data_IF_243786737725
#
_entry.id   IF_243786737725
#
_cell.length_a   1.000
_cell.length_b   1.000
_cell.length_c   1.000
_cell.angle_alpha   90.00
_cell.angle_beta   90.00
_cell.angle_gamma   90.00
#
_symmetry.space_group_name_H-M   'P 1'
#
loop_
_entity.id
_entity.type
_entity.pdbx_description
1 polymer ?
#
# COMPACT_ATOMS: atom_id res chain seq x y z
N UNK A 1 -33.88 -3.56 8.46
CA UNK A 1 -33.96 -3.17 7.01
C UNK A 1 -33.72 -3.75 5.87
N UNK A 2 -34.37 -3.84 4.86
CA UNK A 2 -33.39 -4.34 3.90
C UNK A 2 -32.63 -4.06 3.04
N UNK A 3 -31.88 -5.09 2.46
CA UNK A 3 -30.31 -4.72 2.20
C UNK A 3 -30.74 -3.71 0.98
N UNK A 4 -31.33 -3.33 0.10
CA UNK A 4 -31.92 -2.40 -0.86
C UNK A 4 -31.72 -1.04 -0.07
N UNK A 5 -32.50 -0.76 1.40
CA UNK A 5 -32.31 0.32 1.77
C UNK A 5 -31.30 0.94 2.30
N UNK A 6 -30.33 -0.14 2.78
CA UNK A 6 -29.42 -0.28 3.79
C UNK A 6 -28.14 0.51 2.09
N UNK A 7 -28.08 -0.16 1.22
CA UNK A 7 -27.11 0.29 0.15
C UNK A 7 -27.17 1.52 -0.40
N UNK A 8 -28.57 1.45 -0.62
CA UNK A 8 -29.40 3.36 -0.80
C UNK A 8 -28.99 4.31 -0.20
N UNK A 9 -29.33 4.20 1.38
CA UNK A 9 -28.61 5.39 2.35
C UNK A 9 -27.00 4.94 2.47
N UNK A 10 -26.36 4.41 2.15
CA UNK A 10 -25.27 4.20 2.28
C UNK A 10 -24.77 5.02 0.86
N UNK A 11 -25.12 4.74 0.00
CA UNK A 11 -24.64 5.85 -1.23
C UNK A 11 -24.66 6.99 -1.37
N UNK A 12 -26.07 7.85 -0.77
CA UNK A 12 -26.32 8.87 -0.82
C UNK A 12 -25.56 9.52 0.33
N UNK A 13 -25.45 9.21 1.89
CA UNK A 13 -24.52 9.56 2.83
C UNK A 13 -23.17 9.74 1.94
N UNK A 14 -22.81 8.47 1.97
CA UNK A 14 -21.13 8.19 1.37
C UNK A 14 -21.27 9.44 0.30
N UNK A 15 -21.79 9.30 -0.75
CA UNK A 15 -21.16 10.46 -1.68
C UNK A 15 -21.39 11.94 -0.76
N UNK A 16 -22.32 12.47 -0.11
CA UNK A 16 -22.28 13.54 0.43
C UNK A 16 -21.04 13.63 1.25
N UNK A 17 -20.34 12.59 1.49
CA UNK A 17 -19.50 12.53 2.54
C UNK A 17 -18.14 12.96 1.79
N UNK A 18 -17.69 11.83 0.90
CA UNK A 18 -16.80 12.39 -0.27
C UNK A 18 -16.65 13.55 -1.19
N UNK A 19 -17.60 14.14 -1.29
CA UNK A 19 -18.12 15.37 -2.09
C UNK A 19 -18.25 17.13 -0.76
N UNK A 20 -18.03 16.32 0.86
CA UNK A 20 -17.74 17.17 1.59
C UNK A 20 -18.64 18.21 1.90
N UNK A 21 -20.32 18.22 1.26
CA UNK A 21 -21.22 18.31 1.59
C UNK A 21 -22.11 17.44 3.01
N UNK A 22 -21.77 16.56 3.38
CA UNK A 22 -22.50 15.77 4.45
C UNK A 22 -22.61 17.26 5.61
N UNK A 23 -23.47 17.12 6.27
CA UNK A 23 -23.95 17.71 7.83
C UNK A 23 -23.38 16.65 8.58
N UNK A 24 -23.47 17.15 10.35
CA UNK A 24 -23.13 16.58 11.42
C UNK A 24 -24.17 15.02 11.31
N UNK A 25 -25.48 15.70 11.38
CA UNK A 25 -25.59 14.30 11.51
C UNK A 25 -26.25 13.09 10.37
N UNK A 26 -25.84 13.64 9.19
CA UNK A 26 -25.46 12.62 8.07
C UNK A 26 -24.71 12.10 7.99
N UNK A 27 -23.45 12.62 8.99
CA UNK A 27 -22.23 11.58 9.29
C UNK A 27 -22.35 11.31 10.54
N UNK A 28 -23.20 11.01 11.40
CA UNK A 28 -23.14 10.54 12.21
C UNK A 28 -24.00 9.14 12.13
N UNK A 29 -24.82 9.37 11.12
CA UNK A 29 -25.62 8.25 10.31
C UNK A 29 -25.24 7.29 10.03
N UNK A 30 -23.92 7.92 8.78
CA UNK A 30 -23.42 6.84 8.06
C UNK A 30 -22.48 6.31 8.27
N UNK A 31 -21.48 6.99 9.88
CA UNK A 31 -21.03 5.87 10.85
C UNK A 31 -21.73 5.39 11.72
N UNK A 32 -22.85 5.58 11.98
CA UNK A 32 -23.76 4.43 12.57
C UNK A 32 -23.92 2.84 11.31
N UNK A 33 -24.36 3.25 9.85
CA UNK A 33 -24.50 2.07 9.17
C UNK A 33 -23.61 1.51 9.14
N UNK A 34 -21.75 2.36 8.96
CA UNK A 34 -20.85 1.78 8.52
C UNK A 34 -20.07 0.85 9.89
N UNK A 35 -20.69 0.83 11.29
CA UNK A 35 -20.55 0.43 12.56
C UNK A 35 -21.37 -1.00 12.19
N UNK A 36 -22.38 -1.00 12.45
CA UNK A 36 -23.71 -1.88 12.57
C UNK A 36 -23.52 -2.74 11.35
N UNK A 37 -23.47 -2.58 10.17
CA UNK A 37 -23.86 -3.35 8.70
C UNK A 37 -22.57 -3.63 7.82
N UNK A 38 -22.45 -5.06 7.54
CA UNK A 38 -21.19 -5.16 6.37
C UNK A 38 -21.86 -4.80 4.94
N UNK A 39 -23.04 -4.70 4.36
CA UNK A 39 -23.23 -4.67 2.94
C UNK A 39 -22.86 -2.34 2.80
N UNK A 40 -23.19 -2.01 4.22
CA UNK A 40 -22.92 -0.32 3.74
C UNK A 40 -21.46 -0.46 3.96
N UNK A 41 -20.65 -1.19 4.47
CA UNK A 41 -19.15 -1.00 4.46
C UNK A 41 -18.56 -1.41 2.72
N UNK A 42 -19.27 -2.19 2.32
CA UNK A 42 -18.83 -3.15 1.17
C UNK A 42 -19.66 -1.41 0.15
N UNK A 43 -20.87 -0.99 0.14
CA UNK A 43 -20.97 -0.40 -1.06
C UNK A 43 -20.32 1.39 -0.32
N UNK A 44 -20.18 1.68 0.34
CA UNK A 44 -19.12 2.78 0.75
C UNK A 44 -17.11 2.78 0.57
N UNK A 45 -16.86 1.79 0.77
CA UNK A 45 -15.35 1.18 -0.68
C UNK A 45 -16.10 1.24 -1.90
N UNK A 46 -16.95 0.76 -2.54
CA UNK A 46 -17.37 0.71 -4.05
C UNK A 46 -17.35 2.29 -4.11
N UNK A 47 -17.86 3.30 -3.01
CA UNK A 47 -17.82 4.99 -4.14
C UNK A 47 -16.70 5.64 -3.56
N UNK A 48 -15.67 5.14 -2.48
CA UNK A 48 -14.06 5.70 -2.29
C UNK A 48 -13.46 5.32 -3.49
N UNK A 49 -13.78 3.99 -3.82
CA UNK A 49 -13.03 3.88 -5.21
C UNK A 49 -13.30 4.72 -6.42
N UNK A 50 -14.80 4.84 -6.82
CA UNK A 50 -15.19 5.73 -8.15
C UNK A 50 -14.76 7.01 -7.61
N UNK A 51 -14.73 7.76 -6.83
CA UNK A 51 -14.24 8.95 -6.23
C UNK A 51 -12.65 9.27 -6.38
N UNK A 52 -12.24 8.55 -6.07
CA UNK A 52 -10.69 8.16 -6.50
C UNK A 52 -10.10 7.91 -7.78
N UNK A 53 -11.18 6.98 -8.40
CA UNK A 53 -10.76 7.81 -9.96
C UNK A 53 -10.74 8.69 -10.39
N UNK A 54 -12.06 9.36 -10.31
CA UNK A 54 -12.14 10.40 -11.02
C UNK A 54 -11.33 11.67 -10.57
N UNK A 55 -10.74 12.04 -9.71
CA UNK A 55 -9.99 12.53 -9.04
C UNK A 55 -8.53 12.72 -9.66
N UNK A 56 -8.20 10.91 -10.28
CA UNK A 56 -6.75 10.77 -11.00
C UNK A 56 -7.15 11.48 -12.75
N UNK A 57 -8.14 11.03 -13.47
CA UNK A 57 -8.84 11.50 -14.27
C UNK A 57 -8.67 13.35 -14.68
N UNK A 58 -9.01 13.69 -13.09
CA UNK A 58 -9.19 15.55 -13.61
C UNK A 58 -7.72 15.58 -13.44
N UNK A 59 -6.71 14.93 -12.26
CA UNK A 59 -5.59 16.09 -12.41
C UNK A 59 -4.53 15.58 -13.63
N UNK A 60 -4.90 14.21 -14.48
CA UNK A 60 -3.81 13.58 -15.50
C UNK A 60 -3.89 14.95 -16.35
N UNK A 61 -5.14 15.68 -16.29
CA UNK A 61 -5.40 16.55 -17.50
C UNK A 61 -4.59 18.14 -17.17
N UNK A 62 -3.70 18.44 -16.28
CA UNK A 62 -3.50 19.68 -15.86
C UNK A 62 -1.53 19.27 -16.10
N UNK A 63 -1.25 17.92 -16.23
CA UNK A 63 -0.28 17.81 -15.93
C UNK A 63 0.92 17.46 -17.58
N UNK A 64 0.06 17.20 -19.19
CA UNK A 64 -0.03 16.99 -20.25
C UNK A 64 0.14 18.73 -20.52
N UNK A 65 0.21 19.51 -20.04
CA UNK A 65 0.93 21.02 -20.62
C UNK A 65 2.10 21.81 -20.10
N UNK A 66 3.05 20.56 -19.52
CA UNK A 66 4.54 20.80 -18.67
C UNK A 66 5.21 20.31 -19.79
N UNK A 67 5.05 19.31 -20.07
CA UNK A 67 6.04 18.34 -21.15
C UNK A 67 7.00 19.11 -22.21
N UNK A 68 6.18 20.29 -22.97
CA UNK A 68 6.11 20.70 -24.16
C UNK A 68 7.69 21.40 -24.40
N UNK A 69 8.62 21.55 -23.33
CA UNK A 69 9.38 22.55 -23.35
C UNK A 69 10.79 22.11 -22.97
N UNK A 70 10.86 20.96 -23.05
CA UNK A 70 12.00 20.38 -22.32
C UNK A 70 12.85 19.22 -23.17
N UNK A 71 12.48 18.45 -23.89
CA UNK A 71 12.77 17.73 -24.76
C UNK A 71 13.93 18.45 -26.72
N UNK A 72 15.20 19.16 -26.06
CA UNK A 72 16.15 19.05 -26.85
C UNK A 72 17.38 19.29 -25.96
N UNK A 73 17.91 18.28 -25.59
CA UNK A 73 19.46 18.21 -25.60
C UNK A 73 19.92 17.49 -25.12
N UNK A 74 20.45 16.33 -25.84
CA UNK A 74 21.84 15.61 -25.48
C UNK A 74 21.27 13.84 -24.51
N UNK A 75 22.00 12.82 -25.05
CA UNK A 75 23.30 12.56 -26.06
C UNK A 75 24.12 11.95 -24.96
N UNK A 76 23.64 10.47 -25.35
CA UNK A 76 24.77 9.27 -25.66
C UNK A 76 26.14 8.51 -24.28
N UNK A 77 26.09 8.17 -23.37
CA UNK A 77 26.94 7.53 -23.24
C UNK A 77 26.71 6.14 -22.32
N UNK A 78 27.23 4.79 -22.81
CA UNK A 78 26.53 3.68 -22.40
C UNK A 78 28.08 3.02 -21.67
N UNK A 79 28.50 2.08 -20.74
CA UNK A 79 28.82 1.12 -20.39
C UNK A 79 28.64 -0.30 -19.77
N UNK A 80 28.93 -0.88 -20.44
CA UNK A 80 28.75 -2.21 -19.62
C UNK A 80 29.28 -2.81 -18.21
N UNK A 81 28.99 -3.68 -17.34
CA UNK A 81 29.76 -4.52 -16.49
C UNK A 81 29.08 -5.57 -16.06
N UNK A 82 29.33 -6.79 -15.77
CA UNK A 82 28.67 -8.46 -15.50
C UNK A 82 28.45 -8.67 -14.00
N UNK A 83 27.85 -9.75 -14.01
CA UNK A 83 26.43 -10.04 -12.89
C UNK A 83 27.97 -10.11 -11.36
N UNK A 84 27.14 -9.75 -10.20
CA UNK A 84 27.77 -10.59 -8.92
C UNK A 84 26.00 -10.84 -8.26
N UNK A 85 26.55 -12.59 -8.11
CA UNK A 85 25.67 -13.63 -7.20
C UNK A 85 24.80 -12.63 -5.92
N UNK A 86 23.68 -12.82 -6.08
CA UNK A 86 22.60 -12.41 -4.98
C UNK A 86 21.88 -13.76 -4.27
N UNK A 87 22.35 -13.46 -2.54
CA UNK A 87 22.08 -14.23 -1.83
C UNK A 87 20.69 -13.70 -1.38
N UNK A 88 19.54 -14.86 -1.63
CA UNK A 88 18.24 -14.36 -1.08
C UNK A 88 18.15 -14.30 0.57
N UNK A 89 17.66 -13.62 1.26
CA UNK A 89 17.37 -13.82 2.78
C UNK A 89 15.34 -13.29 2.82
N UNK A 90 14.88 -14.03 3.70
CA UNK A 90 13.75 -13.59 3.87
C UNK A 90 13.15 -12.95 4.22
N UNK A 91 12.11 -11.78 4.00
CA UNK A 91 11.62 -10.91 4.55
C UNK A 91 9.99 -10.84 4.12
N UNK A 92 9.28 -12.09 3.68
CA UNK A 92 7.93 -11.77 3.42
C UNK A 92 7.03 -12.35 4.59
N UNK A 93 6.57 -11.08 5.38
CA UNK A 93 4.96 -10.95 5.54
C UNK A 93 4.39 -9.67 5.83
N UNK A 94 5.26 -8.35 5.66
CA UNK A 94 4.44 -7.49 6.49
C UNK A 94 3.51 -6.29 5.77
N UNK A 95 3.56 -6.58 4.10
CA UNK A 95 2.69 -5.23 3.40
C UNK A 95 1.16 -4.93 3.21
N UNK A 96 0.31 -6.10 3.58
CA UNK A 96 -1.10 -6.33 3.17
C UNK A 96 -2.10 -5.40 4.03
N UNK A 97 -1.59 -4.93 5.04
CA UNK A 97 -2.53 -4.43 6.27
C UNK A 97 -2.34 -3.09 6.10
N UNK A 98 -1.16 -2.22 4.91
CA UNK A 98 -1.23 -0.86 5.41
C UNK A 98 -2.01 -0.09 4.34
N UNK A 99 -2.25 -0.58 3.37
CA UNK A 99 -3.72 0.34 2.02
C UNK A 99 -5.11 0.54 2.45
N UNK A 100 -5.56 -0.06 3.27
CA UNK A 100 -6.85 -0.28 3.78
C UNK A 100 -7.34 1.00 4.81
N UNK A 101 -6.23 1.20 5.16
CA UNK A 101 -6.12 2.45 6.14
C UNK A 101 -5.82 4.28 5.88
N UNK A 102 -4.85 3.78 4.76
CA UNK A 102 -4.81 5.29 4.25
C UNK A 102 -6.16 6.11 3.92
N UNK A 103 -6.98 5.31 3.62
CA UNK A 103 -8.63 6.32 3.22
C UNK A 103 -9.05 6.58 4.15
N UNK A 104 -8.85 6.16 5.57
CA UNK A 104 -9.78 6.47 6.34
C UNK A 104 -8.66 7.30 7.18
N UNK A 105 -7.47 7.19 7.45
CA UNK A 105 -6.73 8.18 7.70
C UNK A 105 -6.45 9.85 7.24
N UNK A 106 -6.29 9.79 5.58
CA UNK A 106 -6.88 11.11 4.99
C UNK A 106 -7.83 11.78 5.02
N UNK A 107 -9.24 11.08 5.27
CA UNK A 107 -10.48 11.55 5.25
C UNK A 107 -10.38 12.28 6.66
N UNK A 108 -9.87 11.30 7.87
CA UNK A 108 -9.75 12.08 9.36
C UNK A 108 -9.10 13.18 9.01
N UNK A 109 -8.04 13.00 8.48
CA UNK A 109 -6.85 14.60 8.23
C UNK A 109 -6.93 15.55 7.73
N UNK A 110 -8.21 15.16 6.36
CA UNK A 110 -8.72 16.64 5.92
C UNK A 110 -10.01 16.75 6.81
N UNK A 111 -10.59 16.10 7.49
CA UNK A 111 -11.63 17.08 8.86
C UNK A 111 -10.63 18.14 9.57
N UNK A 112 -9.46 17.23 10.15
CA UNK A 112 -8.68 17.62 11.12
C UNK A 112 -7.92 19.43 10.52
N UNK A 113 -7.41 19.31 8.94
CA UNK A 113 -7.14 20.15 8.67
C UNK A 113 -7.78 21.38 8.13
N UNK A 114 -9.23 21.54 8.16
CA UNK A 114 -10.06 22.13 8.62
C UNK A 114 -10.28 22.75 9.59
N UNK A 115 -9.73 22.56 10.62
CA UNK A 115 -10.75 23.04 12.22
C UNK A 115 -9.39 24.01 12.58
N UNK A 116 -8.97 24.95 11.68
CA UNK A 116 -8.13 25.94 11.82
C UNK A 116 -8.94 26.78 13.43
N UNK A 117 -8.55 26.05 14.67
CA UNK A 117 -8.52 27.04 15.78
C UNK A 117 -7.43 27.63 15.86
N UNK A 118 -7.02 29.33 15.99
CA UNK A 118 -5.82 29.86 16.59
C UNK A 118 -5.35 29.06 17.57
N UNK A 119 -4.63 28.38 17.86
CA UNK A 119 -4.05 27.60 18.97
C UNK A 119 -3.09 29.13 19.49
N UNK A 120 -2.92 29.51 20.75
CA UNK A 120 -1.84 30.19 21.68
C UNK A 120 -0.53 29.38 21.32
N UNK A 121 0.06 30.31 20.96
CA UNK A 121 2.09 29.58 21.10
C UNK A 121 2.10 29.18 22.77
N UNK A 122 2.35 27.77 22.61
CA UNK A 122 2.80 27.43 23.87
C UNK A 122 4.01 28.30 24.78
N UNK A 123 4.01 28.85 25.94
CA UNK A 123 5.03 28.85 26.75
C UNK A 123 5.80 27.91 27.10
N UNK A 124 7.17 28.48 26.75
CA UNK A 124 8.48 27.31 26.69
C UNK A 124 8.82 27.32 28.43
N UNK A 125 8.61 25.75 29.01
CA UNK A 125 8.45 25.80 30.03
C UNK A 125 7.94 24.55 31.51
N UNK A 126 6.78 23.55 30.62
CA UNK A 126 6.40 22.67 31.09
C UNK A 126 6.80 21.43 30.45
N UNK A 127 8.05 20.44 30.55
CA UNK A 127 8.17 19.08 30.03
C UNK A 127 7.31 17.89 31.09
N UNK A 128 6.37 18.11 31.51
CA UNK A 128 5.19 17.25 32.42
C UNK A 128 3.69 16.74 31.79
N UNK A 129 3.76 17.66 30.85
CA UNK A 129 2.02 17.13 29.90
C UNK A 129 2.11 15.96 28.87
N UNK A 130 0.77 15.57 28.84
CA UNK A 130 0.64 14.60 27.63
C UNK A 130 1.42 15.47 26.70
N UNK A 131 1.64 14.41 25.24
CA UNK A 131 2.60 15.34 24.03
C UNK A 131 2.06 14.38 23.28
N UNK A 132 1.48 13.28 23.42
CA UNK A 132 0.44 12.52 21.73
C UNK A 132 -0.93 12.36 22.84
N UNK A 133 -1.60 11.46 21.67
CA UNK A 133 -2.82 10.83 22.06
C UNK A 133 -3.07 9.49 20.74
N UNK A 134 -2.87 8.31 21.84
CA UNK A 134 -3.04 7.00 21.20
C UNK A 134 -4.26 6.55 20.73
N UNK A 135 -4.90 6.39 19.79
CA UNK A 135 -6.17 5.73 19.22
C UNK A 135 -6.16 4.79 18.56
N UNK A 136 -6.43 3.94 19.62
CA UNK A 136 -6.40 2.06 19.14
C UNK A 136 -7.49 1.98 17.98
N UNK A 137 -7.51 1.23 17.21
CA UNK A 137 -8.17 0.51 16.15
C UNK A 137 -8.09 -0.75 16.33
N UNK A 138 -7.84 -1.77 17.12
CA UNK A 138 -7.47 -2.73 17.56
C UNK A 138 -6.70 -3.14 19.05
N UNK A 139 -5.92 -4.50 19.11
CA UNK A 139 -5.85 -4.68 20.48
C UNK A 139 -4.34 -4.50 20.86
N UNK A 140 -4.28 -3.51 21.54
CA UNK A 140 -2.76 -3.20 21.79
C UNK A 140 -2.36 -2.91 23.31
N UNK A 141 -1.20 -2.62 23.77
CA UNK A 141 -0.66 -2.27 25.17
C UNK A 141 -0.12 -1.45 24.97
N UNK A 142 0.02 -0.27 26.26
CA UNK A 142 0.79 0.60 26.50
C UNK A 142 1.41 0.67 28.39
N UNK A 143 2.97 0.21 27.90
CA UNK A 143 3.73 0.48 28.66
C UNK A 143 4.54 1.93 29.40
N UNK A 144 3.87 1.91 30.85
CA UNK A 144 4.40 3.09 31.28
C UNK A 144 4.93 3.19 32.72
N UNK A 145 6.69 2.94 32.75
CA UNK A 145 7.51 2.40 33.93
C UNK A 145 6.92 0.86 33.82
N UNK A 146 6.65 1.00 34.85
CA UNK A 146 6.23 -0.64 35.33
C UNK A 146 4.99 -0.84 34.69
N UNK A 147 3.73 -0.28 35.02
CA UNK A 147 2.72 -0.29 34.53
C UNK A 147 2.38 -0.67 32.96
N UNK A 148 1.69 -1.50 32.68
CA UNK A 148 0.59 -2.03 31.56
C UNK A 148 -0.44 -2.44 31.31
N UNK A 149 -0.64 -1.71 30.56
CA UNK A 149 -2.17 -1.10 30.34
C UNK A 149 -2.63 -1.49 28.74
N UNK A 150 -4.12 -2.63 29.11
CA UNK A 150 -4.68 -2.48 27.59
C UNK A 150 -5.67 -1.41 27.14
N UNK A 151 -5.15 -0.79 25.53
CA UNK A 151 -5.58 -0.02 25.13
C UNK A 151 -6.54 0.23 24.20
N UNK A 152 -8.09 -0.10 24.90
CA UNK A 152 -9.13 0.00 24.31
C UNK A 152 -10.09 1.08 23.95
N UNK A 153 -9.71 2.62 24.39
CA UNK A 153 -9.88 3.76 24.13
C UNK A 153 -9.20 4.37 24.15
N UNK A 154 -9.27 6.10 23.14
CA UNK A 154 -8.18 6.84 23.45
C UNK A 154 -7.14 7.23 24.53
N UNK A 155 -6.03 7.09 24.66
CA UNK A 155 -5.09 7.39 25.86
C UNK A 155 -3.78 8.56 25.89
N UNK A 156 -3.70 9.22 26.84
CA UNK A 156 -3.16 10.23 26.34
C UNK A 156 -1.22 9.73 26.97
N UNK A 157 -0.06 9.86 25.57
CA UNK A 157 0.85 9.33 25.70
C UNK A 157 1.84 10.50 26.13
N UNK A 158 2.93 9.79 27.15
CA UNK A 158 4.10 10.92 27.48
C UNK A 158 5.59 10.49 27.18
N UNK A 159 6.97 11.04 27.35
CA UNK A 159 8.18 10.63 27.01
C UNK A 159 8.12 9.19 27.78
N UNK A 160 8.69 8.37 27.12
CA UNK A 160 8.63 7.01 27.32
C UNK A 160 8.34 6.15 27.47
N UNK A 161 6.36 6.17 27.14
CA UNK A 161 5.28 5.35 26.79
C UNK A 161 6.14 4.38 25.58
N UNK A 162 6.21 3.07 26.10
CA UNK A 162 5.86 1.75 25.04
C UNK A 162 4.57 1.95 24.82
N UNK A 163 4.14 1.07 23.20
CA UNK A 163 3.52 0.78 22.98
C UNK A 163 3.64 -0.84 21.80
N UNK A 164 3.01 -1.49 22.02
CA UNK A 164 3.17 -3.20 21.82
C UNK A 164 2.06 -3.16 21.47
N UNK A 165 2.01 -3.78 19.71
CA UNK A 165 0.76 -4.07 19.11
C UNK A 165 0.59 -5.89 18.70
N UNK A 166 -0.22 -6.59 18.37
CA UNK A 166 -0.83 -7.78 18.14
C UNK A 166 -1.28 -8.22 17.40
N UNK A 167 -2.21 -7.17 16.68
CA UNK A 167 -3.44 -6.94 15.41
C UNK A 167 -3.99 -5.23 15.48
N UNK A 168 -4.30 -5.16 14.43
CA UNK A 168 -4.37 -4.03 13.77
C UNK A 168 -3.74 -2.59 13.90
N UNK A 169 -4.57 -1.30 14.23
CA UNK A 169 -3.62 -0.33 14.06
C UNK A 169 -3.87 0.88 15.16
N UNK A 170 -2.82 1.72 15.15
CA UNK A 170 -3.16 2.75 16.29
C UNK A 170 -2.55 4.34 15.73
N UNK A 171 -2.92 5.27 15.54
CA UNK A 171 -2.96 6.73 15.49
C UNK A 171 -2.32 7.64 16.77
N UNK A 172 -1.09 8.16 16.70
CA UNK A 172 -0.78 8.52 17.73
C UNK A 172 -0.41 10.06 16.86
N UNK A 173 -1.85 10.68 17.81
CA UNK A 173 -1.74 11.85 17.29
C UNK A 173 -0.97 12.85 18.27
N UNK A 174 0.16 13.90 17.78
CA UNK A 174 0.78 14.63 18.52
C UNK A 174 -0.45 15.83 19.29
N UNK A 175 0.00 16.34 20.41
CA UNK A 175 -0.58 17.45 20.77
C UNK A 175 -0.54 18.83 20.39
N UNK A 176 -1.72 19.60 19.72
CA UNK A 176 -1.10 20.42 19.44
C UNK A 176 -0.81 21.36 17.80
N UNK A 177 -0.57 19.59 16.57
CA UNK A 177 -0.25 20.22 15.48
C UNK A 177 -1.26 19.12 15.00
N UNK A 178 -0.89 18.73 13.53
CA UNK A 178 -1.31 17.75 12.54
C UNK A 178 -0.66 16.39 12.29
N UNK A 179 0.28 16.25 13.20
CA UNK A 179 1.52 15.18 12.95
C UNK A 179 1.06 14.02 13.53
N UNK A 180 0.91 12.64 13.05
CA UNK A 180 0.22 11.69 13.30
C UNK A 180 1.65 10.95 12.68
N UNK A 181 1.73 9.69 13.72
CA UNK A 181 1.92 8.11 13.21
C UNK A 181 0.85 7.15 13.11
N UNK A 182 0.87 6.44 12.61
CA UNK A 182 -0.04 5.41 12.20
C UNK A 182 0.73 4.02 12.02
N UNK A 183 1.12 3.62 13.68
CA UNK A 183 1.18 2.09 13.23
C UNK A 183 0.37 0.76 13.32
N UNK A 184 1.04 -0.17 12.28
CA UNK A 184 -0.13 -1.14 12.32
C UNK A 184 0.72 -2.72 11.92
N UNK A 185 -0.38 -3.78 12.29
CA UNK A 185 0.23 -4.82 12.01
C UNK A 185 0.62 -5.35 13.54
N UNK A 186 1.83 -6.25 13.67
CA UNK A 186 2.47 -6.66 15.23
C UNK A 186 3.87 -5.72 15.36
N UNK A 187 4.03 -5.52 16.38
CA UNK A 187 5.11 -4.66 16.88
C UNK A 187 5.01 -3.98 18.13
N UNK A 188 6.75 -3.05 18.10
CA UNK A 188 6.79 -2.50 19.11
C UNK A 188 7.44 -0.89 18.49
N UNK A 189 6.70 0.37 19.55
CA UNK A 189 7.12 1.44 19.38
C UNK A 189 7.53 2.22 20.71
N UNK A 190 8.01 3.12 20.55
CA UNK A 190 8.28 4.33 21.86
C UNK A 190 8.50 5.65 21.33
N UNK A 191 7.26 6.34 22.11
CA UNK A 191 7.54 7.59 22.37
C UNK A 191 8.16 8.12 23.15
N UNK A 192 9.88 8.72 21.96
CA UNK A 192 10.75 9.05 22.88
C UNK A 192 10.87 11.10 23.38
N UNK A 193 10.33 11.34 22.44
CA UNK A 193 9.99 12.76 22.93
C UNK A 193 8.62 13.93 22.13
N UNK A 194 8.24 15.14 22.55
CA UNK A 194 7.39 15.74 22.28
C UNK A 194 8.06 17.12 22.28
N UNK A 195 9.38 17.14 22.46
CA UNK A 195 9.89 18.45 22.68
C UNK A 195 9.81 19.36 20.93
N UNK A 196 10.85 19.95 21.02
CA UNK A 196 11.54 20.56 19.90
C UNK A 196 11.64 20.01 18.65
N UNK A 197 11.95 18.73 18.59
CA UNK A 197 12.25 17.40 17.94
C UNK A 197 11.42 16.30 18.42
N UNK A 198 9.97 16.31 17.63
CA UNK A 198 9.60 14.97 17.55
C UNK A 198 10.21 13.98 17.53
N UNK A 199 10.38 12.70 18.36
CA UNK A 199 10.95 11.52 18.24
C UNK A 199 10.26 9.98 18.58
N UNK A 200 9.78 9.56 17.33
CA UNK A 200 9.32 8.51 18.13
C UNK A 200 10.70 7.11 17.23
N UNK A 201 10.33 6.28 18.25
CA UNK A 201 11.45 5.19 17.92
C UNK A 201 10.20 3.62 17.26
N UNK A 202 10.63 3.49 15.95
CA UNK A 202 10.27 2.10 15.72
C UNK A 202 10.76 1.44 16.15
N UNK A 203 10.79 0.10 16.86
CA UNK A 203 11.28 -1.10 17.13
C UNK A 203 11.46 -2.33 16.66
N UNK A 204 10.53 -2.72 16.08
CA UNK A 204 9.80 -3.88 14.91
C UNK A 204 8.21 -3.45 14.05
N UNK A 205 8.13 -3.95 13.29
CA UNK A 205 6.63 -3.99 12.14
C UNK A 205 6.67 -2.71 11.17
N UNK A 206 5.68 -2.18 10.82
CA UNK A 206 5.20 -1.50 10.13
C UNK A 206 4.43 0.00 10.81
N UNK A 207 4.82 1.57 10.62
CA UNK A 207 4.39 2.32 11.10
C UNK A 207 4.65 3.48 9.37
N UNK A 208 3.18 3.62 9.18
CA UNK A 208 2.74 5.14 8.07
C UNK A 208 2.81 6.16 8.86
N UNK A 209 3.69 7.07 8.44
CA UNK A 209 4.21 8.60 8.85
C UNK A 209 3.15 9.26 8.10
N UNK A 210 2.42 10.03 8.83
CA UNK A 210 1.64 11.87 8.51
C UNK A 210 2.52 12.48 8.81
N UNK A 211 3.66 13.62 8.50
CA UNK A 211 3.93 14.73 9.22
C UNK A 211 3.70 15.85 8.47
N UNK A 212 2.65 16.58 8.96
CA UNK A 212 2.61 18.27 9.05
C UNK A 212 3.72 19.44 8.38
N UNK A 213 3.15 19.97 7.97
CA UNK A 213 4.55 21.17 7.76
C UNK A 213 4.59 21.86 8.67
N UNK A 214 6.30 21.55 9.03
CA UNK A 214 6.39 22.46 11.20
C UNK A 214 6.88 23.61 10.65
N UNK A 215 6.92 24.27 11.35
CA UNK A 215 7.48 25.88 11.50
C UNK A 215 9.24 25.50 11.63
N UNK A 216 10.07 26.33 10.68
CA UNK A 216 11.36 26.47 10.40
C UNK A 216 12.17 25.89 12.18
N UNK A 217 12.97 24.62 12.17
CA UNK A 217 13.44 24.33 13.38
C UNK A 217 13.08 22.98 14.31
N UNK A 218 11.59 22.69 13.73
CA UNK A 218 11.04 21.83 14.27
C UNK A 218 10.96 20.55 13.42
N UNK A 219 11.41 19.72 13.33
CA UNK A 219 11.44 18.48 12.00
C UNK A 219 11.04 16.97 13.44
N UNK A 220 10.28 16.05 12.73
CA UNK A 220 10.04 14.91 13.21
C UNK A 220 11.53 14.08 12.86
N UNK A 221 11.73 13.26 13.86
CA UNK A 221 12.72 12.13 13.58
C UNK A 221 11.82 10.71 13.93
N UNK A 222 12.15 10.24 12.72
CA UNK A 222 11.48 8.47 12.89
C UNK A 222 12.74 7.68 13.57
N UNK A 223 13.35 7.41 14.64
CA UNK A 223 14.08 6.31 14.47
C UNK A 223 14.13 4.59 14.45
N UNK A 224 14.97 3.58 14.51
CA UNK A 224 14.40 2.54 14.38
C UNK A 224 16.22 1.40 15.16
N UNK A 225 16.57 0.34 15.08
CA UNK A 225 17.48 0.13 14.94
C UNK A 225 18.40 0.24 13.90
N UNK A 226 18.22 0.76 12.72
CA UNK A 226 18.78 0.15 11.50
C UNK A 226 19.52 1.83 11.27
N UNK A 227 18.79 2.83 11.11
CA UNK A 227 18.26 4.22 10.59
C UNK A 227 17.66 5.49 11.36
N UNK A 228 17.63 6.33 11.12
CA UNK A 228 16.93 7.55 11.31
C UNK A 228 16.36 7.88 10.59
N UNK A 229 15.18 8.33 10.61
CA UNK A 229 14.51 9.42 9.32
C UNK A 229 14.71 10.56 9.88
N UNK A 230 14.87 11.45 9.12
CA UNK A 230 14.08 13.06 9.51
C UNK A 230 13.67 14.17 8.16
N UNK A 231 12.10 14.31 8.59
CA UNK A 231 11.54 14.98 7.87
C UNK A 231 11.05 16.20 7.99
N UNK A 232 10.27 16.97 7.20
CA UNK A 232 9.63 18.28 7.25
C UNK A 232 8.29 17.64 6.56
N UNK A 233 6.98 17.82 6.60
CA UNK A 233 5.69 17.74 6.02
C UNK A 233 6.19 16.27 4.97
N UNK A 234 5.84 15.16 5.10
CA UNK A 234 5.93 14.48 4.31
C UNK A 234 5.10 13.17 5.10
N UNK A 235 4.45 12.70 3.52
CA UNK A 235 4.40 10.80 3.61
C UNK A 235 4.74 10.06 3.79
N UNK A 236 5.44 9.01 4.39
CA UNK A 236 5.94 7.93 4.20
C UNK A 236 5.99 6.71 5.09
N UNK A 237 6.18 6.09 4.39
CA UNK A 237 6.02 4.16 5.77
C UNK A 237 7.42 3.55 5.81
N UNK A 238 7.49 3.52 7.06
CA UNK A 238 8.94 2.66 7.63
C UNK A 238 8.29 0.59 7.96
N UNK A 239 9.15 0.07 7.44
CA UNK A 239 8.84 -1.65 7.79
C UNK A 239 10.39 -1.73 8.03
N UNK A 240 10.33 -2.23 9.45
CA UNK A 240 11.60 -2.67 10.21
C UNK A 240 11.49 -4.22 10.60
N UNK A 241 12.28 -5.14 9.66
CA UNK A 241 12.35 -6.39 9.81
C UNK A 241 13.62 -6.83 10.50
N UNK A 242 13.87 -8.11 10.24
CA UNK A 242 15.25 -8.82 11.19
C UNK A 242 16.40 -8.36 10.01
N UNK A 243 16.94 -7.37 10.84
CA UNK A 243 18.48 -7.12 10.19
C UNK A 243 18.21 -5.79 9.45
N UNK A 244 17.74 -5.10 9.31
CA UNK A 244 17.09 -3.88 8.26
C UNK A 244 15.70 -3.49 8.36
N UNK A 245 15.51 -2.10 7.87
CA UNK A 245 15.11 -1.13 8.19
C UNK A 245 14.46 -0.76 6.43
N UNK A 246 13.25 -0.78 5.93
CA UNK A 246 13.21 -0.40 4.50
C UNK A 246 12.50 1.06 4.94
N UNK A 247 12.58 1.84 3.95
CA UNK A 247 11.72 3.11 4.00
C UNK A 247 11.08 4.05 2.67
N UNK A 248 9.76 4.05 2.03
CA UNK A 248 9.51 4.17 1.23
C UNK A 248 8.69 5.36 1.37
N UNK A 249 8.36 6.91 0.31
CA UNK A 249 8.23 8.16 0.62
C UNK A 249 6.76 8.08 -0.57
N UNK A 250 5.87 8.32 0.01
CA UNK A 250 4.67 8.98 -0.82
C UNK A 250 4.32 10.41 -1.32
N UNK A 251 4.97 11.04 -0.40
CA UNK A 251 5.35 12.46 -0.94
C UNK A 251 6.30 13.21 -0.29
N UNK A 252 7.17 14.13 -0.50
CA UNK A 252 8.41 14.99 -0.17
C UNK A 252 9.43 14.66 0.08
N UNK A 253 10.28 14.69 1.03
CA UNK A 253 11.39 13.81 0.83
C UNK A 253 11.55 13.55 2.47
N UNK A 254 12.56 12.72 2.27
CA UNK A 254 13.41 12.20 3.85
C UNK A 254 14.78 11.96 3.50
N UNK A 255 15.32 12.84 4.41
CA UNK A 255 16.96 12.61 5.17
C UNK A 255 16.76 10.88 5.57
N UNK A 256 17.62 9.83 4.85
CA UNK A 256 17.65 8.22 5.62
C UNK A 256 18.80 8.16 6.13
N UNK A 257 19.40 8.37 7.57
CA UNK A 257 20.66 7.79 7.83
C UNK A 257 20.85 6.69 8.59
N UNK A 258 21.79 5.79 8.06
CA UNK A 258 22.32 4.63 8.59
C UNK A 258 22.37 4.27 9.99
N UNK A 259 21.99 3.90 10.99
CA UNK A 259 22.60 3.42 11.93
C UNK A 259 24.07 3.00 11.93
N UNK A 260 24.24 2.12 11.51
CA UNK A 260 25.69 1.28 11.79
C UNK A 260 26.93 2.19 11.76
N UNK A 261 26.51 3.01 10.25
CA UNK A 261 28.05 4.02 9.73
C UNK A 261 28.05 5.64 9.42
N UNK A 262 26.54 5.81 9.97
CA UNK A 262 26.01 6.98 9.69
C UNK A 262 25.88 7.42 7.96
N UNK A 263 26.16 6.69 7.20
CA UNK A 263 26.10 7.15 5.96
C UNK A 263 24.66 7.54 5.64
N UNK A 264 24.24 8.25 4.90
CA UNK A 264 23.11 9.15 4.68
C UNK A 264 22.83 9.35 3.12
N UNK A 265 20.99 9.33 3.02
CA UNK A 265 21.03 9.55 1.38
C UNK A 265 19.73 10.54 1.50
N UNK A 266 19.08 11.55 0.51
CA UNK A 266 17.92 11.84 0.44
C UNK A 266 16.80 10.71 -0.61
N UNK A 267 15.98 10.37 -0.05
CA UNK A 267 14.37 9.56 -0.23
C UNK A 267 13.50 10.55 -1.11
N UNK A 268 13.30 10.74 -2.08
CA UNK A 268 12.06 11.55 -2.72
C UNK A 268 10.77 10.70 -3.12
N UNK A 269 9.53 11.52 -3.11
CA UNK A 269 8.16 11.01 -3.51
C UNK A 269 8.49 9.76 -4.51
N UNK A 270 7.98 8.33 -4.23
CA UNK A 270 7.54 7.63 -5.63
C UNK A 270 9.02 6.71 -5.51
N UNK A 271 10.02 6.79 -4.07
CA UNK A 271 11.24 6.09 -4.31
C UNK A 271 11.08 5.76 -2.70
N UNK A 272 12.09 4.26 -2.78
CA UNK A 272 12.35 3.43 -1.42
C UNK A 272 14.18 3.36 -0.90
N UNK A 273 14.44 3.01 0.27
CA UNK A 273 15.84 2.83 0.88
C UNK A 273 15.41 1.58 1.57
N UNK A 274 16.66 1.19 1.64
CA UNK A 274 16.77 -0.13 2.78
C UNK A 274 18.07 0.21 3.48
N UNK A 275 18.08 0.20 4.78
CA UNK A 275 19.13 0.65 5.77
C UNK A 275 19.53 -1.02 6.45
N UNK A 276 20.28 -1.85 6.29
CA UNK A 276 20.83 -2.82 7.14
C UNK A 276 22.37 -2.82 7.04
N UNK A 277 22.83 -3.60 7.59
CA UNK A 277 24.39 -4.09 7.90
C UNK A 277 24.40 -4.98 6.42
N UNK A 278 25.48 -4.13 6.03
CA UNK A 278 25.79 -4.74 4.43
C UNK A 278 25.24 -4.12 3.01
N UNK A 279 23.95 -4.02 3.30
CA UNK A 279 23.03 -3.55 2.53
C UNK A 279 23.69 -1.82 2.00
N UNK A 280 23.83 -1.67 0.56
CA UNK A 280 23.81 -0.68 -0.15
C UNK A 280 22.45 0.08 0.31
N UNK A 281 23.17 1.55 0.89
CA UNK A 281 21.80 2.72 0.99
C UNK A 281 21.63 3.55 -0.34
N UNK A 282 20.98 3.08 -0.75
CA UNK A 282 20.41 3.86 -2.65
C UNK A 282 19.22 3.91 -2.27
N UNK A 283 18.62 4.86 -2.92
CA UNK A 283 17.64 5.26 -3.01
C UNK A 283 16.74 5.05 -3.92
N UNK A 284 16.15 4.12 -4.45
CA UNK A 284 15.33 2.90 -5.56
C UNK A 284 14.12 3.76 -6.00
N UNK A 285 13.16 3.89 -7.21
CA UNK A 285 11.94 3.81 -7.53
C UNK A 285 11.66 2.39 -6.72
N UNK A 286 10.03 3.22 -6.44
CA UNK A 286 9.04 2.62 -5.86
C UNK A 286 7.66 2.90 -7.14
N UNK A 287 7.64 1.74 -7.45
CA UNK A 287 6.15 1.20 -8.59
C UNK A 287 5.82 0.42 -7.93
N UNK A 288 3.90 0.80 -8.31
CA UNK A 288 2.88 -0.52 -7.81
C UNK A 288 2.09 0.88 -8.72
N UNK A 289 1.45 -0.40 -9.96
CA UNK A 289 0.49 -0.16 -10.97
C UNK A 289 -0.51 -1.16 -10.51
N UNK A 290 -1.88 -1.14 -10.52
CA UNK A 290 -3.08 -1.44 -11.03
C UNK A 290 -4.05 -1.14 -11.93
N UNK A 291 -4.68 -2.30 -12.18
CA UNK A 291 -5.06 -2.26 -13.30
C UNK A 291 -6.68 -3.75 -13.13
N UNK A 292 -7.68 -2.59 -13.51
CA UNK A 292 -8.83 -3.74 -13.97
C UNK A 292 -9.03 -4.71 -15.35
N UNK A 293 -8.90 -5.43 -14.75
CA UNK A 293 -9.40 -6.61 -15.80
C UNK A 293 -10.16 -6.79 -16.64
N UNK A 294 -11.21 -6.21 -16.43
CA UNK A 294 -12.41 -5.38 -17.43
C UNK A 294 -12.03 -4.23 -18.20
N UNK A 295 -11.45 -3.46 -17.69
CA UNK A 295 -10.88 -2.38 -18.39
C UNK A 295 -9.52 -3.20 -20.00
N UNK A 296 -8.88 -4.56 -19.77
CA UNK A 296 -8.48 -4.36 -20.71
C UNK A 296 -8.50 -4.59 -22.03
N UNK A 297 -7.72 -4.51 -22.92
CA UNK A 297 -8.46 -4.47 -24.21
C UNK A 297 -8.39 -6.17 -24.71
N UNK A 298 -9.58 -6.71 -24.91
CA UNK A 298 -10.75 -7.90 -24.91
C UNK A 298 -10.25 -8.55 -26.28
N UNK A 299 -9.94 -10.00 -26.64
CA UNK A 299 -10.37 -10.41 -27.73
C UNK A 299 -11.03 -11.50 -27.71
N UNK A 300 -12.43 -12.00 -27.98
CA UNK A 300 -13.18 -12.80 -28.13
C UNK A 300 -12.00 -13.96 -28.13
N UNK A 301 -13.23 -15.57 -27.33
CA UNK A 301 -14.40 -15.41 -26.47
C UNK A 301 -13.57 -14.67 -25.33
N UNK A 302 -12.49 -13.70 -24.43
CA UNK A 302 -12.51 -13.76 -23.32
C UNK A 302 -14.07 -12.35 -23.30
N UNK A 303 -14.46 -12.40 -21.99
CA UNK A 303 -15.09 -11.43 -22.03
C UNK A 303 -15.69 -10.77 -20.38
N UNK A 304 -16.24 -9.90 -20.52
CA UNK A 304 -16.49 -9.18 -18.97
C UNK A 304 -17.72 -10.13 -18.57
N UNK A 305 -17.55 -10.04 -17.14
CA UNK A 305 -19.23 -10.51 -16.37
C UNK A 305 -19.00 -9.77 -15.62
N UNK A 306 -20.14 -9.75 -14.77
CA UNK A 306 -20.37 -9.19 -13.05
C UNK A 306 -20.49 -9.97 -12.32
N UNK A 307 -19.80 -9.59 -11.56
CA UNK A 307 -19.62 -10.54 -10.58
C UNK A 307 -18.81 -9.53 -8.66
N UNK A 308 -19.97 -9.84 -7.83
CA UNK A 308 -19.98 -9.14 -6.74
C UNK A 308 -18.61 -9.63 -6.30
N UNK A 309 -18.16 -8.97 -5.51
CA UNK A 309 -16.82 -8.76 -4.52
C UNK A 309 -15.95 -9.34 -5.28
N UNK A 310 -15.98 -8.90 -6.99
CA UNK A 310 -14.82 -8.10 -7.35
C UNK A 310 -14.59 -6.97 -7.62
N UNK A 311 -13.16 -6.38 -7.70
CA UNK A 311 -13.15 -4.82 -7.76
C UNK A 311 -13.77 -4.19 -8.61
N UNK A 312 -14.44 -3.23 -8.86
CA UNK A 312 -15.29 -2.59 -9.88
C UNK A 312 -16.41 -2.89 -10.47
N UNK A 313 -16.41 -4.34 -9.48
CA UNK A 313 -18.13 -4.96 -9.69
C UNK A 313 -17.84 -6.02 -11.13
N UNK A 314 -16.81 -5.60 -11.73
CA UNK A 314 -16.39 -6.97 -13.10
C UNK A 314 -15.18 -8.16 -13.07
N UNK A 315 -14.87 -8.88 -13.83
CA UNK A 315 -13.77 -9.45 -13.88
C UNK A 315 -13.83 -9.80 -15.46
N UNK A 316 -12.86 -10.44 -15.45
CA UNK A 316 -12.55 -11.44 -17.04
C UNK A 316 -12.65 -12.48 -17.18
N UNK A 317 -13.28 -13.39 -17.66
CA UNK A 317 -13.25 -15.28 -18.53
C UNK A 317 -13.11 -15.45 -19.92
N UNK A 318 -13.09 -16.34 -19.96
CA UNK A 318 -13.21 -17.00 -20.96
C UNK A 318 -14.34 -18.54 -20.38
N UNK A 319 -15.07 -18.73 -21.74
CA UNK A 319 -15.83 -19.92 -21.75
C UNK A 319 -15.14 -21.24 -22.72
N UNK A 320 -14.02 -20.69 -23.42
CA UNK A 320 -13.15 -21.51 -24.14
C UNK A 320 -11.79 -22.06 -23.52
N UNK A 321 -11.58 -23.38 -23.67
CA UNK A 321 -10.38 -23.68 -23.60
C UNK A 321 -8.98 -23.33 -24.87
N UNK A 322 -8.05 -22.54 -24.14
CA UNK A 322 -7.10 -21.99 -24.37
C UNK A 322 -7.32 -20.86 -25.54
N UNK A 323 -8.80 -20.20 -25.58
CA UNK A 323 -8.75 -19.40 -26.22
C UNK A 323 -9.20 -17.79 -25.45
N UNK A 324 -8.96 -16.64 -26.39
CA UNK A 324 -9.65 -15.13 -25.93
C UNK A 324 -8.40 -14.65 -25.08
N UNK A 325 -8.31 -13.16 -25.29
CA UNK A 325 -7.14 -12.89 -24.76
C UNK A 325 -7.19 -11.19 -24.35
N UNK A 326 -6.61 -11.35 -23.61
CA UNK A 326 -6.60 -9.75 -22.71
C UNK A 326 -5.57 -8.68 -22.18
N UNK A 327 -5.66 -7.57 -23.18
CA UNK A 327 -4.13 -6.93 -23.78
C UNK A 327 -4.12 -5.80 -22.10
N UNK A 328 -2.84 -6.11 -21.51
CA UNK A 328 -2.93 -5.04 -20.68
C UNK A 328 -1.69 -4.14 -20.91
N UNK A 329 -1.73 -2.44 -21.85
CA UNK A 329 -0.75 -2.04 -22.36
C UNK A 329 -0.64 -0.81 -20.59
N UNK A 330 0.84 -0.66 -20.23
CA UNK A 330 1.24 -0.35 -19.39
C UNK A 330 2.52 0.96 -19.59
N UNK A 331 3.00 2.07 -19.00
CA UNK A 331 4.06 2.76 -19.27
C UNK A 331 4.78 2.74 -17.97
N UNK A 332 5.97 1.91 -17.96
CA UNK A 332 7.30 1.43 -16.93
C UNK A 332 7.88 2.58 -16.31
N UNK A 333 7.69 3.48 -15.46
CA UNK A 333 8.31 4.75 -15.18
C UNK A 333 9.85 4.58 -14.77
N UNK A 334 10.50 3.34 -14.65
CA UNK A 334 11.62 3.22 -14.16
C UNK A 334 11.87 1.43 -14.26
N UNK A 335 13.16 1.26 -15.10
CA UNK A 335 14.02 0.17 -15.80
C UNK A 335 14.07 -0.84 -14.42
N UNK A 336 13.91 -1.87 -14.09
CA UNK A 336 14.07 -2.73 -13.32
C UNK A 336 13.13 -4.22 -13.32
N UNK A 337 13.59 -4.87 -12.08
CA UNK A 337 12.75 -5.96 -12.40
C UNK A 337 11.23 -5.87 -11.52
N UNK A 338 10.90 -6.21 -12.09
CA UNK A 338 8.92 -6.16 -11.69
C UNK A 338 8.22 -7.84 -11.86
N UNK A 339 7.19 -7.59 -10.62
CA UNK A 339 6.21 -8.94 -10.12
C UNK A 339 4.62 -8.26 -10.34
N UNK A 340 4.02 -9.67 -10.83
CA UNK A 340 2.65 -9.23 -11.71
C UNK A 340 2.19 -10.02 -10.31
N UNK A 341 0.46 -9.59 -9.40
CA UNK A 341 0.11 -10.18 -8.76
C UNK A 341 -1.29 -9.57 -9.60
N UNK A 342 -2.56 -11.45 -9.48
CA UNK A 342 -3.14 -11.16 -9.79
C UNK A 342 -4.48 -11.58 -9.04
N UNK A 343 -5.01 -11.15 -8.71
CA UNK A 343 -6.63 -11.29 -7.98
C UNK A 343 -7.71 -12.00 -8.93
N UNK A 344 -7.25 -13.69 -8.36
CA UNK A 344 -8.45 -14.56 -9.13
C UNK A 344 -10.03 -15.03 -8.56
N UNK A 345 -10.04 -15.86 -9.35
CA UNK A 345 -11.27 -16.96 -8.50
C UNK A 345 -11.29 -17.93 -9.42
N UNK A 346 -11.13 -19.16 -9.37
CA UNK A 346 -10.85 -20.62 -9.70
C UNK A 346 -11.20 -21.97 -8.31
N UNK A 347 -12.47 -22.09 -8.67
CA UNK A 347 -12.96 -23.04 -7.68
C UNK A 347 -12.34 -24.35 -7.93
N UNK A 348 -11.93 -24.57 -9.18
CA UNK A 348 -11.06 -26.22 -9.09
C UNK A 348 -10.47 -26.27 -9.97
N UNK A 349 -9.55 -27.24 -9.89
CA UNK A 349 -8.36 -27.41 -10.32
C UNK A 349 -8.47 -28.06 -12.08
N UNK A 350 -9.59 -27.49 -12.85
CA UNK A 350 -9.66 -27.46 -13.73
C UNK A 350 -10.16 -25.94 -14.54
N UNK A 351 -10.65 -25.37 -14.07
CA UNK A 351 -10.61 -23.86 -14.19
C UNK A 351 -9.74 -23.11 -13.70
N UNK A 352 -8.45 -23.44 -13.68
CA UNK A 352 -7.72 -22.15 -12.88
C UNK A 352 -6.24 -21.91 -13.52
N UNK A 353 -6.26 -21.90 -14.57
CA UNK A 353 -5.04 -21.31 -15.10
C UNK A 353 -5.29 -20.45 -16.04
N UNK A 354 -4.23 -19.61 -16.58
CA UNK A 354 -4.17 -18.95 -18.05
C UNK A 354 -2.74 -19.07 -18.46
N UNK A 355 -2.52 -18.66 -20.06
CA UNK A 355 -1.28 -18.54 -20.66
C UNK A 355 -1.09 -17.06 -20.77
N UNK A 356 0.35 -16.38 -20.25
CA UNK A 356 0.86 -15.00 -19.66
C UNK A 356 1.57 -14.59 -20.47
N UNK A 357 1.96 -13.25 -21.52
CA UNK A 357 3.17 -13.48 -22.31
C UNK A 357 3.37 -11.81 -21.60
N UNK A 358 4.71 -11.32 -21.76
CA UNK A 358 5.23 -10.24 -21.88
C UNK A 358 5.86 -9.84 -23.24
N UNK A 359 5.42 -8.78 -23.63
CA UNK A 359 6.08 -7.87 -24.87
C UNK A 359 5.80 -8.86 -26.15
N UNK A 360 5.41 -10.18 -25.69
CA UNK A 360 4.95 -11.00 -27.32
C UNK A 360 6.41 -11.73 -27.21
N UNK A 361 7.13 -11.59 -25.79
CA UNK A 361 7.70 -13.00 -25.54
C UNK A 361 6.62 -14.33 -25.64
N UNK A 362 7.80 -15.47 -25.03
CA UNK A 362 7.40 -16.76 -24.89
C UNK A 362 6.34 -16.62 -23.57
N UNK A 363 4.99 -17.83 -24.11
CA UNK A 363 3.79 -17.92 -22.71
C UNK A 363 4.47 -18.98 -21.36
N UNK A 364 4.38 -18.12 -20.55
CA UNK A 364 4.36 -18.80 -19.07
C UNK A 364 2.67 -19.41 -19.38
N UNK A 365 2.75 -20.71 -18.27
CA UNK A 365 1.99 -21.53 -17.89
C UNK A 365 1.58 -21.01 -16.41
N UNK A 366 0.50 -19.99 -16.53
CA UNK A 366 -0.10 -19.51 -14.95
C UNK A 366 -1.04 -20.35 -14.50
N UNK A 367 -0.81 -21.56 -12.92
CA UNK A 367 -1.73 -21.78 -12.32
C UNK A 367 -2.24 -20.71 -11.09
N UNK A 368 -3.22 -20.41 -11.21
CA UNK A 368 -3.79 -19.17 -10.63
C UNK A 368 -4.15 -19.68 -9.28
N UNK A 369 -4.02 -20.97 -8.53
CA UNK A 369 -4.75 -21.35 -7.41
C UNK A 369 -4.55 -22.74 -7.47
N UNK A 370 -3.53 -23.61 -7.96
CA UNK A 370 -2.83 -24.35 -7.55
C UNK A 370 -2.44 -24.89 -6.01
N UNK A 371 -3.24 -26.34 -5.81
CA UNK A 371 -3.64 -26.60 -4.54
C UNK A 371 -3.90 -25.58 -3.16
N UNK A 372 -4.73 -24.55 -3.57
CA UNK A 372 -5.49 -23.74 -2.94
C UNK A 372 -6.71 -23.03 -3.98
N UNK A 373 -7.59 -23.69 -4.44
CA UNK A 373 -8.94 -23.62 -5.17
C UNK A 373 -9.88 -23.22 -4.01
N UNK A 374 -10.86 -21.94 -4.52
CA UNK A 374 -11.51 -21.47 -3.57
C UNK A 374 -12.78 -20.55 -4.51
N UNK A 375 -13.87 -20.66 -3.85
CA UNK A 375 -14.94 -19.69 -4.57
C UNK A 375 -14.93 -18.46 -4.15
N UNK A 376 -14.07 -18.11 -3.32
CA UNK A 376 -13.42 -16.32 -3.10
C UNK A 376 -12.84 -16.12 -3.69
N UNK A 377 -12.95 -14.64 -4.02
CA UNK A 377 -11.48 -14.05 -4.83
C UNK A 377 -9.89 -14.13 -3.85
N UNK A 378 -9.22 -14.39 -4.47
CA UNK A 378 -7.98 -14.41 -3.50
C UNK A 378 -6.43 -13.80 -4.48
N UNK A 379 -5.59 -13.35 -4.00
CA UNK A 379 -3.98 -12.98 -4.96
C UNK A 379 -3.77 -14.22 -5.12
N UNK A 380 -3.00 -14.32 -6.41
CA UNK A 380 -2.08 -15.03 -6.72
C UNK A 380 -0.60 -13.99 -7.48
N UNK A 381 0.57 -14.71 -6.93
CA UNK A 381 1.62 -13.97 -8.01
C UNK A 381 1.69 -14.32 -8.84
N UNK A 382 2.10 -14.03 -10.30
CA UNK A 382 2.57 -14.87 -11.04
C UNK A 382 3.70 -15.55 -11.15
N UNK A 383 3.47 -16.85 -11.51
CA UNK A 383 4.57 -17.79 -11.21
C UNK A 383 4.28 -18.48 -13.09
N UNK A 384 5.89 -19.15 -12.92
CA UNK A 384 6.28 -20.37 -14.43
C UNK A 384 6.11 -21.42 -13.58
N UNK A 385 5.08 -22.39 -14.72
CA UNK A 385 5.23 -23.47 -14.02
C UNK A 385 6.58 -24.31 -14.89
N UNK A 386 7.89 -24.92 -14.00
CA UNK A 386 8.45 -25.44 -14.47
C UNK A 386 8.88 -26.64 -14.60
N UNK A 387 7.51 -27.73 -14.75
CA UNK A 387 7.55 -29.31 -15.32
C UNK A 387 7.87 -29.65 -13.91
N UNK A 388 8.54 -29.33 -12.84
CA UNK A 388 8.96 -30.72 -11.71
C UNK A 388 7.71 -30.46 -11.15
N UNK A 389 7.64 -31.53 -10.58
CA UNK A 389 6.29 -32.00 -9.61
C UNK A 389 6.78 -31.71 -7.96
N UNK A 390 6.15 -31.11 -7.23
CA UNK A 390 6.77 -31.21 -5.56
C UNK A 390 6.87 -32.51 -5.40
N UNK A 391 7.70 -33.23 -4.46
CA UNK A 391 8.26 -34.70 -4.35
C UNK A 391 6.97 -34.67 -3.07
N UNK A 392 6.02 -36.38 -3.37
CA UNK A 392 5.32 -36.70 -3.05
C UNK A 392 3.66 -36.02 -2.85
N UNK A 393 3.54 -35.08 -4.03
CA UNK A 393 2.26 -34.08 -4.44
C UNK A 393 1.96 -34.47 -5.28
N UNK A 394 0.78 -34.48 -6.30
CA UNK A 394 0.08 -34.18 -7.28
C UNK A 394 0.97 -32.75 -8.23
N UNK A 395 0.88 -32.05 -7.43
CA UNK A 395 1.28 -30.03 -7.66
C UNK A 395 2.69 -30.08 -8.40
N UNK A 396 2.43 -29.57 -9.53
CA UNK A 396 3.45 -28.66 -10.05
C UNK A 396 4.66 -27.81 -9.08
N UNK A 397 5.68 -27.62 -9.31
CA UNK A 397 6.69 -26.70 -8.86
C UNK A 397 6.48 -25.48 -9.63
N UNK A 398 6.38 -24.33 -8.77
CA UNK A 398 6.33 -23.36 -9.73
C UNK A 398 7.03 -22.03 -9.08
N UNK A 399 7.26 -20.89 -9.90
CA UNK A 399 8.00 -20.15 -9.16
C UNK A 399 7.92 -18.76 -9.74
N UNK A 400 8.60 -18.04 -8.79
CA UNK A 400 8.18 -16.43 -9.03
C UNK A 400 8.66 -15.99 -10.82
N UNK A 401 7.97 -15.36 -11.35
CA UNK A 401 8.28 -14.55 -12.81
C UNK A 401 8.68 -12.88 -12.00
N UNK A 402 9.96 -12.75 -12.45
CA UNK A 402 10.74 -11.77 -11.98
C UNK A 402 10.89 -11.20 -13.53
N UNK A 403 9.89 -9.86 -14.03
CA UNK A 403 9.83 -9.67 -15.35
C UNK A 403 11.19 -8.15 -15.50
N UNK A 404 12.41 -8.36 -16.72
CA UNK A 404 13.25 -7.29 -16.60
C UNK A 404 12.56 -6.17 -17.51
N UNK A 405 12.00 -5.25 -16.87
CA UNK A 405 11.55 -3.78 -17.92
C UNK A 405 12.12 -2.69 -18.15
N UNK A 406 12.05 -2.36 -18.83
CA UNK A 406 12.84 -1.29 -19.25
C UNK A 406 11.76 -0.39 -18.52
N UNK A 407 12.38 1.24 -18.45
CA UNK A 407 11.62 2.50 -18.79
C UNK A 407 10.70 2.34 -19.83
N UNK A 408 9.25 2.69 -20.15
CA UNK A 408 9.06 2.78 -21.39
C UNK A 408 7.47 1.86 -21.60
N UNK A 409 7.06 1.95 -22.50
CA UNK A 409 5.82 1.40 -22.99
C UNK A 409 5.63 -0.20 -22.75
N UNK A 410 5.02 -0.88 -22.27
CA UNK A 410 5.00 -2.34 -22.43
C UNK A 410 3.95 -2.95 -22.32
N UNK A 411 3.71 -4.44 -22.41
CA UNK A 411 2.19 -4.98 -22.65
C UNK A 411 2.52 -6.49 -21.93
N UNK A 412 1.33 -6.78 -21.12
CA UNK A 412 1.12 -8.03 -20.67
C UNK A 412 -0.40 -8.82 -21.58
N UNK A 413 -0.42 -10.04 -21.85
CA UNK A 413 -1.08 -10.07 -22.33
C UNK A 413 -1.55 -11.89 -21.53
N UNK A 414 -2.94 -12.11 -20.66
CA UNK A 414 -3.38 -13.10 -20.45
C UNK A 414 -4.30 -14.21 -21.72
N UNK A 415 -4.26 -14.65 -21.63
CA UNK A 415 -4.72 -15.71 -22.88
C UNK A 415 -5.71 -17.28 -22.20
N UNK A 416 -6.75 -17.42 -22.17
CA UNK A 416 -7.67 -18.47 -21.39
C UNK A 416 -6.67 -19.68 -21.28
N UNK A 417 -6.02 -20.68 -20.54
CA UNK A 417 -5.24 -21.91 -20.35
C UNK A 417 -7.13 -22.84 -20.26
N UNK A 418 -7.57 -22.41 -19.54
CA UNK A 418 -9.18 -23.11 -19.09
C UNK A 418 -10.32 -22.36 -19.06
N UNK A 419 -10.74 -23.03 -19.27
CA UNK A 419 -12.47 -22.19 -19.08
C UNK A 419 -12.37 -21.59 -17.62
N UNK A 420 -12.97 -20.79 -17.30
CA UNK A 420 -14.17 -20.21 -16.31
C UNK A 420 -12.98 -19.81 -15.63
N UNK A 421 -11.83 -19.79 -15.58
CA UNK A 421 -10.80 -19.01 -14.33
C UNK A 421 -11.05 -17.38 -14.46
N UNK A 422 -11.58 -16.99 -13.62
CA UNK A 422 -11.94 -15.51 -13.50
C UNK A 422 -10.57 -14.58 -13.10
N UNK A 423 -10.44 -13.47 -13.81
CA UNK A 423 -9.58 -12.69 -13.53
C UNK A 423 -9.91 -11.27 -13.09
N UNK A 424 -9.76 -10.57 -11.85
CA UNK A 424 -10.45 -9.29 -11.48
C UNK A 424 -9.64 -8.49 -11.56
N UNK A 425 -8.06 -8.43 -10.97
CA UNK A 425 -7.37 -7.62 -10.52
C UNK A 425 -5.76 -7.63 -11.33
N UNK A 426 -5.25 -6.74 -11.72
CA UNK A 426 -3.78 -7.32 -12.01
C UNK A 426 -2.81 -5.91 -11.37
N UNK A 427 -1.93 -6.23 -10.68
CA UNK A 427 -1.06 -5.69 -9.80
C UNK A 427 0.46 -5.89 -10.65
N UNK A 428 1.10 -4.81 -10.89
CA UNK A 428 2.77 -4.68 -11.19
C UNK A 428 3.07 -3.68 -10.32
N UNK A 429 4.25 -4.09 -9.82
CA UNK A 429 5.01 -3.87 -8.85
C UNK A 429 7.05 -4.01 -9.21
N UNK A 430 7.74 -2.99 -8.51
CA UNK A 430 8.91 -3.63 -8.48
C UNK A 430 9.55 -3.85 -7.04
N UNK A 431 8.44 -4.12 -5.92
CA UNK A 431 8.56 -4.44 -4.86
C UNK A 431 8.71 -6.36 -4.63
N UNK A 432 9.64 -6.44 -4.49
CA UNK A 432 9.86 -8.01 -4.30
C UNK A 432 8.86 -8.37 -3.00
N UNK A 433 8.74 -7.29 -2.01
CA UNK A 433 8.23 -7.99 -0.61
C UNK A 433 6.73 -7.50 -0.79
N UNK A 434 6.10 -6.72 -2.06
CA UNK A 434 4.88 -6.91 -2.12
C UNK A 434 3.58 -7.53 -1.64
N UNK A 435 2.64 -7.64 -1.26
CA UNK A 435 1.40 -8.11 -1.11
C UNK A 435 0.35 -7.72 -0.74
N UNK A 436 -0.31 -7.89 -1.78
CA UNK A 436 -1.66 -7.00 -2.00
C UNK A 436 -2.84 -7.50 -0.82
N UNK A 437 -3.44 -6.57 -0.29
CA UNK A 437 -4.88 -6.13 0.62
C UNK A 437 -5.26 -7.08 0.19
N UNK A 438 -6.16 -7.74 1.05
CA UNK A 438 -7.14 -9.13 0.82
C UNK A 438 -8.44 -7.89 -0.04
#
# INVERSE_FOLDING_TARGET
MTDEKISRDTAVLGSAYLDGSADKEQLERLLGLLRSDEGARVEFSRLVDQHATLRRMNAGCADAKLEGWRAVRRGRGGAKQAPGRTVISALGNWFAAAALLVVAAGAYFGYISQRRQPANAPTAGQEEGAVAVLRPSGEGKLRRGDDIMDVKSPVEMFPGDRITWEEGSAAIQFIGEATAVEVSGAGEGALVSGGRTKKFLLISGTARVLVASQAAGKGMVLSTPFAEAEVIGTEFAVTVGEGEARLEVFEGRVKYTRAGDGANIEVKAGQYAIAGEGIELIARPAVTMYFEAEEARLQPPMKVLKSPGAFGGGCISTDSEGQGMAEILFNVPASGSYYIWCRVLAPESWQDSFHVSMDGGTEWVFDVAEGRWSNDWQWSMLVERTGEKEKDTYYTVVRPVALQLTRGMHRVVFRGREAHTMLDRVVLTNDPDFKPAR
#
